data_IF_759981791010
#
_entry.id   IF_759981791010
#
_cell.length_a   1.000
_cell.length_b   1.000
_cell.length_c   1.000
_cell.angle_alpha   90.00
_cell.angle_beta   90.00
_cell.angle_gamma   90.00
#
_symmetry.space_group_name_H-M   'P 1'
#
loop_
_entity.id
_entity.type
_entity.pdbx_description
1 polymer ?
#
# COMPACT_ATOMS: atom_id res chain seq x y z
N UNK A 1 15.62 0.11 19.13
CA UNK A 1 16.22 -0.42 18.19
C UNK A 1 15.16 0.06 16.94
N UNK A 2 15.48 1.13 16.42
CA UNK A 2 15.05 1.74 15.18
C UNK A 2 14.88 0.84 14.44
N UNK A 3 13.71 0.35 13.77
CA UNK A 3 13.86 -0.75 13.53
C UNK A 3 13.03 -0.32 12.05
N UNK A 4 14.10 -0.12 10.56
CA UNK A 4 13.27 0.28 9.76
C UNK A 4 12.86 -0.68 9.17
N UNK A 5 11.48 -0.43 8.67
CA UNK A 5 10.51 -1.31 8.40
C UNK A 5 11.23 -2.06 6.94
N UNK A 6 11.61 -3.34 6.81
CA UNK A 6 11.75 -4.33 5.39
C UNK A 6 11.07 -4.01 4.50
N UNK A 7 11.36 -4.34 3.22
CA UNK A 7 10.26 -4.44 2.08
C UNK A 7 9.14 -5.52 2.75
N UNK A 8 9.80 -6.94 3.00
CA UNK A 8 9.42 -8.08 3.59
C UNK A 8 7.69 -7.68 4.45
N UNK A 9 8.42 -7.15 5.53
CA UNK A 9 7.90 -6.95 6.64
C UNK A 9 6.05 -5.87 5.89
N UNK A 10 6.69 -4.97 5.37
CA UNK A 10 5.74 -3.71 4.54
C UNK A 10 4.83 -5.01 3.45
N UNK A 11 5.33 -5.80 3.14
CA UNK A 11 4.75 -6.93 1.92
C UNK A 11 3.50 -7.27 2.53
N UNK A 12 4.27 -8.39 4.10
CA UNK A 12 2.96 -9.03 4.68
C UNK A 12 1.98 -8.04 5.50
N UNK A 13 2.33 -6.45 5.98
CA UNK A 13 1.40 -5.72 6.54
C UNK A 13 0.52 -5.69 5.33
N UNK A 14 0.48 -5.09 4.66
CA UNK A 14 0.52 -4.79 3.09
C UNK A 14 -1.24 -5.63 2.58
N UNK A 15 -0.72 -6.96 2.45
CA UNK A 15 -1.35 -8.18 2.44
C UNK A 15 -2.01 -8.77 3.17
N UNK A 16 -1.75 -8.42 4.70
CA UNK A 16 -2.54 -8.71 5.61
C UNK A 16 -4.01 -7.70 6.15
N UNK A 17 -3.38 -6.21 5.58
CA UNK A 17 -4.28 -5.09 5.27
C UNK A 17 -5.44 -5.47 4.17
N UNK A 18 -4.82 -5.92 3.45
CA UNK A 18 -6.08 -6.18 1.88
C UNK A 18 -7.00 -7.33 2.53
N UNK A 19 -6.23 -8.19 2.37
CA UNK A 19 -7.32 -9.57 3.25
C UNK A 19 -8.45 -9.44 4.35
N UNK A 20 -8.01 -8.27 4.95
CA UNK A 20 -8.79 -7.87 6.22
C UNK A 20 -9.98 -7.03 5.87
N UNK A 21 -9.56 -6.10 5.05
CA UNK A 21 -10.29 -4.99 4.41
C UNK A 21 -11.22 -5.57 3.29
N UNK A 22 -11.12 -6.28 2.29
CA UNK A 22 -11.34 -7.16 1.77
C UNK A 22 -12.94 -8.38 2.10
N UNK A 23 -11.86 -8.68 2.73
CA UNK A 23 -12.76 -9.91 4.10
C UNK A 23 -13.05 -11.31 3.34
N UNK A 24 -12.79 -11.43 1.80
CA UNK A 24 -13.40 -12.43 1.24
C UNK A 24 -12.21 -13.18 0.56
N UNK A 25 -11.34 -12.84 0.77
CA UNK A 25 -9.68 -13.12 -0.18
C UNK A 25 -8.75 -13.54 0.96
N UNK A 26 -8.26 -15.10 0.81
CA UNK A 26 -7.37 -15.23 2.02
C UNK A 26 -5.72 -14.96 1.55
N UNK A 27 -4.87 -14.76 2.47
CA UNK A 27 -3.27 -14.07 2.03
C UNK A 27 -2.96 -14.77 1.45
N UNK A 28 -2.83 -16.37 1.52
CA UNK A 28 -2.25 -17.43 0.79
C UNK A 28 -2.15 -17.02 -0.61
N UNK A 29 -3.33 -16.58 -0.84
CA UNK A 29 -3.81 -16.50 -2.50
C UNK A 29 -3.33 -14.94 -3.31
N UNK A 30 -2.97 -14.53 -1.78
CA UNK A 30 -2.34 -13.16 -2.27
C UNK A 30 -0.69 -12.82 -2.74
N UNK A 31 -0.37 -12.22 -3.94
CA UNK A 31 1.14 -11.98 -4.00
C UNK A 31 1.48 -10.61 -4.05
N UNK A 32 2.58 -10.11 -4.11
CA UNK A 32 3.37 -9.51 -4.54
C UNK A 32 2.27 -8.74 -6.12
N UNK A 33 2.49 -9.65 -7.07
CA UNK A 33 2.30 -9.80 -8.13
C UNK A 33 0.95 -9.51 -8.41
N UNK A 34 0.06 -9.51 -7.18
CA UNK A 34 -1.13 -10.22 -7.53
C UNK A 34 -2.30 -8.83 -7.82
N UNK A 35 -2.79 -8.43 -9.34
CA UNK A 35 -3.50 -7.44 -9.74
C UNK A 35 -5.27 -7.40 -8.70
N UNK A 36 -5.20 -6.20 -8.06
CA UNK A 36 -6.57 -5.97 -7.50
C UNK A 36 -7.86 -6.23 -8.59
N UNK A 37 -7.63 -5.89 -9.81
CA UNK A 37 -9.04 -5.63 -10.55
C UNK A 37 -9.06 -7.10 -11.04
N UNK A 38 -7.83 -7.18 -11.78
CA UNK A 38 -7.43 -8.34 -12.68
C UNK A 38 -8.01 -9.82 -12.02
N UNK A 39 -6.90 -9.83 -10.58
CA UNK A 39 -7.39 -11.43 -9.91
C UNK A 39 -8.39 -11.60 -9.22
N UNK A 40 -9.02 -10.47 -8.63
CA UNK A 40 -10.21 -10.14 -7.47
C UNK A 40 -11.21 -9.58 -7.80
N UNK A 41 -11.51 -9.19 -9.31
CA UNK A 41 -12.27 -8.08 -9.60
C UNK A 41 -13.00 -6.92 -8.74
N UNK A 42 -11.86 -6.37 -7.95
CA UNK A 42 -12.12 -5.44 -6.78
C UNK A 42 -12.55 -4.23 -7.70
N UNK A 43 -13.40 -3.80 -7.19
CA UNK A 43 -14.12 -2.36 -7.61
C UNK A 43 -13.51 -1.29 -6.79
N UNK A 44 -13.37 -0.34 -7.49
CA UNK A 44 -13.22 1.04 -7.09
C UNK A 44 -13.45 1.78 -5.39
N UNK A 45 -14.22 1.19 -5.09
CA UNK A 45 -15.07 1.56 -3.65
C UNK A 45 -14.04 1.03 -2.84
N UNK A 46 -13.69 -0.88 -2.63
CA UNK A 46 -13.14 -1.17 -1.54
C UNK A 46 -12.08 -1.32 -1.94
N UNK A 47 -11.22 -0.88 -3.04
CA UNK A 47 -10.10 -0.26 -3.19
C UNK A 47 -9.41 1.32 -2.74
N UNK A 48 -10.37 1.82 -2.77
CA UNK A 48 -10.71 3.22 -2.06
C UNK A 48 -10.21 3.00 -0.65
N UNK A 49 -11.33 2.48 0.15
CA UNK A 49 -11.26 1.77 1.66
C UNK A 49 -9.86 0.87 1.96
N UNK A 50 -9.07 0.20 0.77
CA UNK A 50 -8.01 -0.29 1.49
C UNK A 50 -6.59 0.72 0.95
N UNK A 51 -6.66 1.66 0.45
CA UNK A 51 -5.90 2.57 0.39
C UNK A 51 -6.02 3.54 1.18
N UNK A 52 -7.42 4.49 1.51
CA UNK A 52 -7.07 4.78 3.56
C UNK A 52 -6.55 4.23 4.30
N UNK A 53 -7.10 3.33 4.26
CA UNK A 53 -6.14 2.75 5.73
C UNK A 53 -4.83 2.64 5.54
N UNK A 54 -4.28 2.07 4.53
CA UNK A 54 -2.82 1.65 4.59
C UNK A 54 -2.38 3.55 4.52
N UNK A 55 -3.01 4.44 3.69
CA UNK A 55 -2.60 5.75 3.98
C UNK A 55 -2.29 6.37 5.19
N UNK A 56 -3.63 5.78 6.08
CA UNK A 56 -3.75 6.48 7.42
C UNK A 56 -2.47 5.61 8.37
N UNK A 57 -2.61 4.13 8.15
CA UNK A 57 -1.26 3.49 9.42
C UNK A 57 0.12 3.91 8.84
N UNK A 58 0.36 3.87 7.55
CA UNK A 58 1.77 4.55 7.06
C UNK A 58 2.05 6.15 6.97
N UNK A 59 1.15 6.79 7.28
CA UNK A 59 0.80 8.38 7.09
C UNK A 59 1.59 8.40 6.06
N UNK A 60 1.34 8.19 4.69
CA UNK A 60 1.85 8.40 3.05
C UNK A 60 0.90 9.44 2.91
N UNK A 61 1.74 10.95 1.89
CA UNK A 61 1.57 12.04 1.52
C UNK A 61 1.52 11.42 0.11
N UNK A 62 0.71 10.61 -0.40
CA UNK A 62 0.61 10.18 -1.71
C UNK A 62 -0.64 11.08 -2.47
N UNK A 63 -0.26 11.19 -3.51
CA UNK A 63 -1.54 11.93 -4.32
C UNK A 63 -2.43 11.19 -4.97
N UNK A 64 -3.82 11.41 -5.29
CA UNK A 64 -4.86 10.25 -6.39
C UNK A 64 -3.93 9.81 -7.21
N UNK A 65 -3.12 10.68 -8.00
CA UNK A 65 -2.79 10.14 -9.37
C UNK A 65 -1.92 8.71 -9.14
N UNK A 66 -0.96 8.66 -7.80
CA UNK A 66 -0.19 7.67 -7.36
C UNK A 66 -1.20 6.62 -7.21
N UNK A 67 -2.37 6.96 -6.24
CA UNK A 67 -3.04 5.78 -5.89
C UNK A 67 -4.14 5.13 -7.26
N UNK A 68 -3.97 6.08 -8.52
CA UNK A 68 -4.79 5.50 -9.55
C UNK A 68 -3.78 4.84 -10.17
N UNK A 69 -2.72 4.67 -10.29
CA UNK A 69 -2.04 3.94 -11.42
C UNK A 69 -1.22 2.13 -10.38
N UNK A 70 -2.06 2.63 -9.43
CA UNK A 70 -1.68 1.25 -8.15
C UNK A 70 -3.19 0.17 -8.68
N UNK A 71 -2.26 -0.60 -9.17
CA UNK A 71 -3.08 -2.07 -9.59
C UNK A 71 -3.12 -3.32 -8.85
N UNK A 72 -1.63 -3.38 -8.69
CA UNK A 72 -0.72 -4.31 -7.79
C UNK A 72 -0.12 -3.85 -6.12
N UNK A 73 -0.52 -5.91 -5.60
CA UNK A 73 0.34 -5.40 -4.13
C UNK A 73 1.77 -4.71 -4.06
N UNK A 74 2.41 -5.15 -4.85
CA UNK A 74 4.00 -4.42 -5.54
C UNK A 74 4.05 -3.17 -5.51
N UNK A 75 3.43 -2.12 -6.31
CA UNK A 75 3.08 -0.96 -6.11
C UNK A 75 2.97 -0.45 -4.84
N UNK A 76 1.84 -0.60 -4.07
CA UNK A 76 1.53 -0.44 -2.84
C UNK A 76 2.84 -0.75 -1.95
N UNK A 77 3.54 -1.60 -1.52
CA UNK A 77 4.84 -1.95 -0.96
C UNK A 77 6.13 -0.86 -1.46
N UNK A 78 6.02 -0.72 -2.62
CA UNK A 78 7.60 0.35 -3.28
C UNK A 78 7.03 1.81 -3.00
N UNK A 79 5.63 2.14 -3.29
CA UNK A 79 5.45 3.67 -2.50
C UNK A 79 5.45 3.58 -0.94
N UNK A 80 5.45 2.42 -0.05
CA UNK A 80 5.24 2.48 0.95
C UNK A 80 6.71 2.66 1.44
N UNK A 81 7.24 1.64 0.52
CA UNK A 81 9.14 1.81 0.92
C UNK A 81 9.54 3.11 0.40
N UNK A 82 9.19 3.37 -0.37
CA UNK A 82 10.00 4.77 -1.23
C UNK A 82 9.50 6.21 -0.47
N UNK A 83 8.19 5.99 0.48
CA UNK A 83 8.07 7.32 1.56
C UNK A 83 8.65 7.18 2.84
N UNK A 84 8.78 5.61 3.33
CA UNK A 84 9.78 5.72 4.50
C UNK A 84 11.18 6.08 4.24
N UNK A 85 11.92 5.73 3.21
CA UNK A 85 12.81 6.01 2.64
C UNK A 85 13.31 7.45 2.27
N UNK A 86 11.97 8.40 2.06
CA UNK A 86 12.49 9.71 1.64
C UNK A 86 12.20 10.81 2.93
N UNK A 87 11.36 9.76 4.49
CA UNK A 87 11.66 10.26 5.54
C UNK A 87 12.85 10.57 6.18
N UNK A 88 14.07 9.73 5.35
CA UNK A 88 15.24 10.15 5.93
C UNK A 88 16.28 10.86 4.94
N UNK A 89 15.61 11.16 3.78
CA UNK A 89 16.33 12.07 2.83
C UNK A 89 15.46 13.37 2.83
N UNK A 90 14.79 13.64 3.08
CA UNK A 90 14.62 15.55 3.27
C UNK A 90 14.35 16.23 2.23
N UNK A 91 13.05 15.89 1.82
CA UNK A 91 12.38 16.88 1.29
C UNK A 91 11.20 17.73 2.20
N UNK A 92 10.91 19.26 2.69
CA UNK A 92 9.76 19.55 3.02
C UNK A 92 8.76 19.19 2.35
N UNK A 93 7.47 19.15 2.87
CA UNK A 93 6.23 19.37 2.47
C UNK A 93 6.26 20.84 1.92
N UNK A 94 5.81 20.62 0.56
CA UNK A 94 5.46 21.98 -0.18
C UNK A 94 4.33 22.61 0.43
N UNK A 95 4.73 23.67 0.94
CA UNK A 95 3.96 24.28 1.80
C UNK A 95 3.24 25.48 0.35
N UNK A 96 1.56 25.32 0.88
CA UNK A 96 0.81 25.63 -0.39
C UNK A 96 0.36 27.12 0.99
#
# INVERSE_FOLDING_TARGET
MEGSLTRAEISEKVIQLFVDIIGFIDQSDVTEQTDFIHDFDIIDDDLTCFVMQIKWQFKLQATQDDWDRITTIKQVVDLIFSAATDAIGGKPPPTF
#
